data_IF_927984595695
#
_entry.id   IF_927984595695
#
_cell.length_a   1.000
_cell.length_b   1.000
_cell.length_c   1.000
_cell.angle_alpha   90.00
_cell.angle_beta   90.00
_cell.angle_gamma   90.00
#
_symmetry.space_group_name_H-M   'P 1'
#
loop_
_entity.id
_entity.type
_entity.pdbx_description
1 polymer ?
#
# COMPACT_ATOMS: atom_id res chain seq x y z
N UNK A 1 -14.67 -8.97 -11.80
CA UNK A 1 -14.12 -7.71 -12.46
C UNK A 1 -13.47 -9.23 -13.70
N UNK A 2 -13.04 -8.25 -14.81
CA UNK A 2 -12.93 -8.46 -16.04
C UNK A 2 -11.75 -8.07 -16.74
N UNK A 3 -10.51 -8.33 -16.16
CA UNK A 3 -8.97 -7.54 -16.57
C UNK A 3 -9.16 -8.33 -18.22
N UNK A 4 -9.12 -7.14 -19.32
CA UNK A 4 -9.08 -7.75 -20.71
C UNK A 4 -7.58 -7.04 -20.90
N UNK A 5 -7.20 -7.73 -21.97
CA UNK A 5 -6.10 -7.13 -22.59
C UNK A 5 -4.62 -7.32 -21.83
N UNK A 6 -4.09 -8.25 -20.61
CA UNK A 6 -3.32 -8.60 -19.84
C UNK A 6 -2.53 -8.91 -20.92
N UNK A 7 -0.70 -8.07 -20.62
CA UNK A 7 0.17 -8.93 -21.58
C UNK A 7 0.53 -10.05 -20.71
N UNK A 8 1.09 -11.56 -21.45
CA UNK A 8 1.08 -12.85 -20.79
C UNK A 8 2.43 -12.76 -19.96
N UNK A 9 2.97 -12.00 -20.03
CA UNK A 9 4.21 -11.60 -19.04
C UNK A 9 3.67 -11.54 -17.52
N UNK A 10 2.82 -9.97 -17.90
CA UNK A 10 1.99 -10.01 -16.31
C UNK A 10 1.07 -10.75 -16.08
N UNK A 11 0.23 -11.25 -16.55
CA UNK A 11 -0.83 -12.94 -16.47
C UNK A 11 0.43 -13.42 -15.33
N UNK A 12 1.26 -14.02 -16.24
CA UNK A 12 1.92 -14.98 -15.61
C UNK A 12 2.52 -14.48 -13.65
N UNK A 13 3.07 -12.84 -13.89
CA UNK A 13 3.64 -12.92 -12.51
C UNK A 13 2.92 -12.69 -11.60
N UNK A 14 1.02 -12.34 -12.31
CA UNK A 14 0.00 -12.29 -10.88
C UNK A 14 -0.28 -13.19 -10.77
N UNK A 15 -0.37 -14.53 -11.67
CA UNK A 15 -0.10 -16.16 -11.43
C UNK A 15 0.81 -16.25 -10.20
N UNK A 16 2.06 -16.72 -10.46
CA UNK A 16 2.69 -16.90 -9.60
C UNK A 16 2.76 -16.45 -7.93
N UNK A 17 2.33 -14.74 -7.87
CA UNK A 17 2.03 -14.47 -6.91
C UNK A 17 0.74 -14.84 -6.22
N UNK A 18 -0.07 -15.25 -6.71
CA UNK A 18 -1.10 -15.97 -6.01
C UNK A 18 -0.74 -17.04 -5.84
N UNK A 19 -0.48 -17.58 -6.37
CA UNK A 19 0.22 -19.31 -5.91
C UNK A 19 1.03 -19.06 -4.62
N UNK A 20 1.87 -18.05 -4.44
CA UNK A 20 2.85 -17.78 -3.12
C UNK A 20 1.89 -17.47 -2.42
N UNK A 21 1.05 -16.62 -2.52
CA UNK A 21 0.01 -16.00 -1.34
C UNK A 21 -1.42 -17.17 -1.04
N UNK A 22 -1.13 -18.74 -1.63
CA UNK A 22 -2.19 -19.66 -1.64
C UNK A 22 -3.75 -18.89 -1.77
N UNK A 23 -3.74 -18.18 -2.91
CA UNK A 23 -5.46 -17.12 -3.34
C UNK A 23 -5.34 -17.47 -4.80
N UNK A 24 -6.96 -17.86 -5.26
CA UNK A 24 -6.99 -17.45 -6.03
C UNK A 24 -6.62 -16.32 -7.07
N UNK A 25 -6.21 -16.31 -8.08
CA UNK A 25 -5.93 -15.08 -9.30
C UNK A 25 -6.92 -13.93 -8.93
N UNK A 26 -8.18 -14.13 -9.48
CA UNK A 26 -8.91 -12.77 -8.89
C UNK A 26 -8.79 -12.39 -7.37
N UNK A 27 -8.63 -12.81 -6.40
CA UNK A 27 -8.78 -12.60 -4.90
C UNK A 27 -7.65 -11.85 -4.95
N UNK A 28 -6.03 -12.38 -5.24
CA UNK A 28 -4.97 -11.64 -4.97
C UNK A 28 -4.79 -9.97 -5.70
N UNK A 29 -5.37 -10.41 -7.10
CA UNK A 29 -5.44 -9.14 -7.77
C UNK A 29 -6.62 -7.81 -6.99
N UNK A 30 -7.56 -8.19 -6.46
CA UNK A 30 -8.18 -7.50 -5.95
C UNK A 30 -7.62 -6.68 -4.78
N UNK A 31 -6.87 -7.93 -3.61
CA UNK A 31 -6.49 -7.32 -2.22
C UNK A 31 -4.96 -6.12 -3.10
N UNK A 32 -4.36 -6.87 -4.18
CA UNK A 32 -2.85 -5.59 -4.21
C UNK A 32 -3.42 -4.44 -5.04
N UNK A 33 -5.21 -4.53 -5.72
CA UNK A 33 -5.97 -3.38 -5.98
C UNK A 33 -6.25 -2.77 -4.67
N UNK A 34 -6.86 -3.13 -3.63
CA UNK A 34 -7.03 -2.20 -2.77
C UNK A 34 -6.11 -1.77 -1.70
N UNK A 35 -4.77 -2.41 -1.86
CA UNK A 35 -3.53 -2.03 -1.47
C UNK A 35 -3.04 -0.61 -2.01
N UNK A 36 -3.22 -0.36 -3.49
CA UNK A 36 -2.58 0.62 -4.07
C UNK A 36 -3.62 1.37 -4.26
N UNK A 37 -5.16 1.18 -4.33
CA UNK A 37 -5.90 2.33 -3.88
C UNK A 37 -5.75 3.10 -2.29
N UNK A 38 -5.52 2.31 -1.23
CA UNK A 38 -4.76 3.23 -0.24
C UNK A 38 -3.98 3.94 -0.21
N UNK A 39 -2.58 3.65 -1.20
CA UNK A 39 -1.99 4.55 -1.39
C UNK A 39 -1.77 5.52 -2.52
N UNK A 40 -3.09 5.45 -3.56
CA UNK A 40 -3.29 6.58 -4.17
C UNK A 40 -3.56 7.51 -2.96
N UNK A 41 -4.11 7.87 -2.55
CA UNK A 41 -4.93 8.70 -1.24
C UNK A 41 -3.89 8.92 -0.13
N UNK A 42 -2.99 8.21 -0.19
CA UNK A 42 -1.80 8.16 1.07
C UNK A 42 -1.47 9.72 1.69
N UNK A 43 -1.11 10.39 0.02
CA UNK A 43 -0.71 11.95 0.41
C UNK A 43 -1.60 12.56 0.76
N UNK A 44 -2.89 12.45 0.31
CA UNK A 44 -3.96 13.33 0.58
C UNK A 44 -4.71 12.83 2.30
N UNK A 45 -4.48 11.65 2.48
CA UNK A 45 -5.22 11.40 3.85
C UNK A 45 -4.35 12.30 4.93
N UNK A 46 -2.82 11.86 4.53
CA UNK A 46 -1.63 12.64 5.74
C UNK A 46 -2.08 13.91 5.61
N UNK A 47 -2.05 14.62 4.24
CA UNK A 47 -2.80 15.96 4.41
C UNK A 47 -3.64 16.32 5.07
N UNK A 48 -5.05 15.75 5.28
CA UNK A 48 -5.98 16.34 5.89
C UNK A 48 -5.85 14.95 7.32
N UNK A 49 -4.75 14.56 7.83
CA UNK A 49 -4.90 14.14 9.42
C UNK A 49 -4.56 15.11 10.24
N UNK A 50 -5.42 15.62 11.66
CA UNK A 50 -5.60 16.08 12.24
C UNK A 50 -5.00 15.74 13.37
N UNK A 51 -4.00 16.15 13.88
CA UNK A 51 -3.16 15.24 15.08
C UNK A 51 -3.68 15.53 15.91
N UNK A 52 -3.42 14.18 17.00
CA UNK A 52 -4.24 14.32 17.94
C UNK A 52 -4.02 15.65 19.18
N UNK A 53 -5.02 16.40 19.10
CA UNK A 53 -4.85 17.19 20.11
C UNK A 53 -4.66 17.39 21.69
N UNK A 54 -3.81 17.74 22.45
CA UNK A 54 -2.96 17.49 24.06
C UNK A 54 -1.87 16.50 23.88
N UNK A 55 -2.15 15.66 23.12
CA UNK A 55 -0.80 14.78 22.84
C UNK A 55 0.53 15.87 23.06
N UNK A 56 0.95 16.06 22.72
CA UNK A 56 2.20 17.08 22.41
C UNK A 56 3.03 16.55 21.41
N UNK A 57 2.65 16.09 20.36
CA UNK A 57 3.03 14.91 19.39
C UNK A 57 3.02 15.85 18.33
N UNK A 58 4.10 16.64 17.31
CA UNK A 58 4.06 17.18 16.11
C UNK A 58 4.11 16.30 15.04
N UNK A 59 3.86 16.78 13.95
CA UNK A 59 4.00 16.15 12.63
C UNK A 59 5.57 16.04 12.27
N UNK A 60 6.20 16.97 13.03
CA UNK A 60 7.91 16.43 12.81
C UNK A 60 8.35 15.61 13.13
N UNK A 61 8.32 15.51 14.64
CA UNK A 61 8.49 14.20 15.62
C UNK A 61 8.03 13.06 14.97
N UNK A 62 6.58 12.98 14.29
CA UNK A 62 6.45 11.71 13.35
C UNK A 62 7.24 11.25 12.09
N UNK A 63 7.51 12.25 11.44
CA UNK A 63 8.76 12.49 10.34
C UNK A 63 10.05 12.02 11.03
N UNK A 64 11.05 12.53 12.08
CA UNK A 64 11.54 11.96 12.79
C UNK A 64 12.04 11.03 12.92
N UNK A 65 10.41 10.11 13.83
CA UNK A 65 10.39 8.79 13.57
C UNK A 65 10.74 7.54 12.58
N UNK A 66 9.73 8.10 11.45
CA UNK A 66 9.91 7.31 10.29
C UNK A 66 11.15 7.48 9.68
N UNK A 67 12.03 8.63 9.85
CA UNK A 67 13.54 8.61 9.53
C UNK A 67 14.21 7.49 10.00
N UNK A 68 14.56 7.73 11.37
CA UNK A 68 14.98 6.68 12.36
C UNK A 68 15.03 5.28 11.91
N UNK A 69 13.79 4.75 11.69
CA UNK A 69 13.78 3.16 11.48
C UNK A 69 14.24 3.07 10.32
N UNK A 70 13.83 3.84 9.17
CA UNK A 70 14.47 4.06 7.96
C UNK A 70 15.89 3.75 7.16
N UNK A 71 16.74 4.67 8.15
CA UNK A 71 18.23 4.23 8.37
C UNK A 71 18.63 3.74 9.61
N UNK A 72 18.10 2.71 9.86
CA UNK A 72 18.21 1.30 10.77
C UNK A 72 18.27 0.44 10.00
N UNK A 73 17.11 0.39 8.92
CA UNK A 73 16.99 -1.02 8.13
C UNK A 73 18.12 -0.85 6.98
#
# INVERSE_FOLDING_TARGET
MNLRDVPDEVYLALAEGAKANRQSLSAFVVDRLAEVAKTLTIADYVASYEPPRGTGVTLDDAAAAVREVREAS
#
